data_IF_892231863197
#
_entry.id   IF_892231863197
#
_cell.length_a   1.000
_cell.length_b   1.000
_cell.length_c   1.000
_cell.angle_alpha   90.00
_cell.angle_beta   90.00
_cell.angle_gamma   90.00
#
_symmetry.space_group_name_H-M   'P 1'
#
loop_
_entity.id
_entity.type
_entity.pdbx_description
1 polymer ?
#
# COMPACT_ATOMS: atom_id res chain seq x y z
N UNK A 1 -11.55 2.12 2.79
CA UNK A 1 -10.32 1.61 1.53
C UNK A 1 -9.46 3.00 1.62
N UNK A 2 -7.83 2.66 2.72
CA UNK A 2 -7.43 4.13 2.67
C UNK A 2 -7.08 4.52 1.05
N UNK A 3 -7.38 5.88 1.05
CA UNK A 3 -6.80 6.60 -0.46
C UNK A 3 -5.97 7.56 -0.69
N UNK A 4 -5.77 8.14 0.66
CA UNK A 4 -4.52 9.16 0.21
C UNK A 4 -4.32 9.36 1.85
N UNK A 5 -2.79 10.36 1.78
CA UNK A 5 -2.45 11.23 3.25
C UNK A 5 -2.37 13.01 3.02
N UNK A 6 -2.63 13.47 3.72
CA UNK A 6 -3.15 15.22 3.40
C UNK A 6 -2.28 15.63 5.04
N UNK A 7 -1.47 16.17 5.23
CA UNK A 7 -0.68 16.89 5.98
C UNK A 7 -0.29 15.76 7.30
N UNK A 8 -1.18 15.74 8.32
CA UNK A 8 -0.91 14.82 9.48
C UNK A 8 -2.27 14.20 9.60
N UNK A 9 -2.80 14.26 8.39
CA UNK A 9 -4.23 13.20 8.52
C UNK A 9 -4.09 12.39 7.56
N UNK A 10 -4.43 10.76 7.82
CA UNK A 10 -4.93 9.52 6.94
C UNK A 10 -6.39 9.86 6.33
N UNK A 11 -6.35 9.78 4.64
CA UNK A 11 -7.88 9.83 4.07
C UNK A 11 -8.35 8.24 3.52
N UNK A 12 -9.69 7.83 4.29
CA UNK A 12 -10.12 7.18 3.66
C UNK A 12 -11.00 6.96 2.50
N UNK A 13 -11.59 6.19 1.15
CA UNK A 13 -12.61 6.09 0.87
C UNK A 13 -13.59 5.54 1.47
N UNK A 14 -14.73 5.42 1.90
CA UNK A 14 -16.13 4.81 2.03
C UNK A 14 -17.13 4.22 0.66
N UNK A 15 -17.01 3.02 0.36
CA UNK A 15 -17.36 2.69 -1.07
C UNK A 15 -19.06 2.76 -0.72
N UNK A 16 -19.71 2.73 0.45
CA UNK A 16 -21.03 2.63 0.45
C UNK A 16 -21.59 3.63 0.41
N UNK A 17 -21.07 4.78 1.14
CA UNK A 17 -21.43 6.26 1.03
C UNK A 17 -20.85 7.25 0.29
N UNK A 18 -19.97 6.81 -0.86
CA UNK A 18 -19.29 7.72 -1.25
C UNK A 18 -18.44 8.94 -0.57
N UNK A 19 -18.58 8.69 0.84
CA UNK A 19 -17.89 9.75 1.82
C UNK A 19 -16.03 9.60 1.83
N UNK A 20 -15.32 10.51 1.65
CA UNK A 20 -14.22 11.26 2.08
C UNK A 20 -13.66 11.27 3.64
N UNK A 21 -13.19 10.06 4.45
CA UNK A 21 -13.30 9.83 6.08
C UNK A 21 -11.61 9.92 6.03
N UNK A 22 -11.27 11.33 6.83
CA UNK A 22 -10.33 11.84 7.42
C UNK A 22 -10.08 10.97 9.01
N UNK A 23 -8.70 10.39 9.17
CA UNK A 23 -8.12 9.81 10.57
C UNK A 23 -7.16 10.83 10.94
N UNK A 24 -6.45 10.89 12.10
CA UNK A 24 -5.21 11.37 12.61
C UNK A 24 -4.43 10.26 12.19
N UNK A 25 -3.31 10.28 11.65
CA UNK A 25 -2.04 9.33 11.26
C UNK A 25 -1.80 8.78 12.39
N UNK A 26 -1.47 7.54 12.16
CA UNK A 26 -0.42 6.36 13.24
C UNK A 26 0.67 7.29 13.42
N UNK A 27 1.15 6.61 14.85
CA UNK A 27 2.77 7.29 14.72
C UNK A 27 3.99 6.42 14.37
N UNK A 28 3.64 5.24 13.54
CA UNK A 28 3.99 4.73 12.19
C UNK A 28 3.68 5.26 11.08
N UNK A 29 2.68 6.15 10.75
CA UNK A 29 2.62 6.82 9.87
C UNK A 29 3.57 8.25 9.28
N UNK A 30 3.53 8.71 11.15
CA UNK A 30 4.08 10.07 10.48
C UNK A 30 5.76 10.42 10.95
N UNK A 31 5.77 10.29 10.05
CA UNK A 31 7.41 10.10 9.84
C UNK A 31 7.86 11.36 10.42
N UNK A 32 7.53 12.37 10.29
CA UNK A 32 7.35 13.86 10.52
C UNK A 32 7.86 14.38 12.39
N UNK A 33 6.80 13.78 12.88
CA UNK A 33 6.81 13.93 14.20
C UNK A 33 7.60 12.59 14.91
N UNK A 34 7.81 11.29 14.47
CA UNK A 34 8.88 9.99 14.47
C UNK A 34 10.20 10.24 14.79
N UNK A 35 10.35 11.60 13.90
CA UNK A 35 12.02 11.90 14.67
C UNK A 35 12.47 11.31 15.65
N UNK A 36 11.59 11.41 17.14
CA UNK A 36 12.41 10.91 18.29
C UNK A 36 12.36 9.54 18.28
N UNK A 37 11.46 8.53 17.63
CA UNK A 37 11.48 7.20 17.55
C UNK A 37 12.39 6.82 16.53
N UNK A 38 12.76 7.50 15.67
CA UNK A 38 13.91 7.33 14.28
C UNK A 38 14.98 6.95 14.98
N UNK A 39 15.72 7.58 16.44
CA UNK A 39 16.58 7.02 16.75
C UNK A 39 16.80 5.63 17.44
N UNK A 40 15.95 4.93 17.58
CA UNK A 40 15.18 3.58 18.26
C UNK A 40 14.95 2.80 17.08
N UNK A 41 14.90 3.03 15.62
CA UNK A 41 14.81 2.29 14.16
C UNK A 41 15.70 1.43 14.26
N UNK A 42 17.22 2.12 13.83
CA UNK A 42 18.73 1.77 13.87
C UNK A 42 19.01 1.01 14.86
N UNK A 43 18.21 1.16 16.01
CA UNK A 43 18.95 0.33 17.13
C UNK A 43 18.08 -0.49 17.31
N UNK A 44 17.17 -0.61 16.74
CA UNK A 44 16.28 -2.00 17.29
C UNK A 44 16.76 -2.50 16.38
N UNK A 45 17.26 -2.49 14.76
CA UNK A 45 17.66 -3.26 13.61
C UNK A 45 18.78 -3.96 14.21
N UNK A 46 19.90 -3.13 14.62
CA UNK A 46 21.03 -3.16 15.22
C UNK A 46 20.97 -4.15 16.65
N UNK A 47 19.87 -4.37 17.33
CA UNK A 47 19.25 -5.00 18.48
C UNK A 47 19.09 -6.61 17.93
N UNK A 48 18.12 -6.23 17.22
CA UNK A 48 17.67 -7.29 16.27
C UNK A 48 18.23 -7.96 15.18
N UNK A 49 19.43 -7.67 15.22
CA UNK A 49 20.45 -7.95 14.04
C UNK A 49 21.88 -8.74 15.78
N UNK A 50 21.97 -8.07 16.43
CA UNK A 50 22.87 -8.11 17.71
C UNK A 50 22.27 -9.08 18.57
N UNK A 51 21.11 -9.61 18.64
CA UNK A 51 20.57 -10.43 19.75
C UNK A 51 20.69 -11.82 19.22
N UNK A 52 21.93 -12.33 19.08
CA UNK A 52 22.83 -13.09 18.31
C UNK A 52 22.50 -14.77 18.71
N UNK A 53 21.36 -15.09 18.51
CA UNK A 53 21.03 -16.74 19.11
C UNK A 53 20.32 -16.80 17.67
N UNK A 54 19.05 -16.02 17.62
CA UNK A 54 18.04 -16.21 16.51
C UNK A 54 18.82 -16.40 15.08
N UNK A 55 18.98 -15.30 14.09
CA UNK A 55 18.76 -14.87 13.17
C UNK A 55 19.87 -15.06 12.60
N UNK A 56 21.25 -14.25 13.04
CA UNK A 56 22.62 -14.46 12.70
C UNK A 56 22.38 -16.08 11.98
N UNK A 57 22.46 -17.18 13.47
CA UNK A 57 22.60 -18.24 13.46
C UNK A 57 21.56 -19.28 12.49
N UNK A 58 20.54 -18.38 12.10
CA UNK A 58 19.35 -18.72 10.99
C UNK A 58 20.31 -18.14 9.71
N UNK A 59 20.82 -17.43 9.50
CA UNK A 59 21.17 -16.67 8.23
C UNK A 59 22.33 -17.74 7.98
N UNK A 60 23.30 -18.07 9.04
CA UNK A 60 25.11 -19.08 8.65
C UNK A 60 24.25 -20.46 8.02
N UNK A 61 23.14 -20.77 8.41
CA UNK A 61 22.46 -22.29 8.29
C UNK A 61 22.58 -21.86 6.17
N UNK A 62 22.63 -20.50 5.41
CA UNK A 62 22.29 -20.17 4.11
C UNK A 62 23.64 -20.00 3.76
N UNK A 63 24.38 -19.50 4.44
CA UNK A 63 25.58 -18.82 3.91
C UNK A 63 26.35 -19.61 3.42
N UNK A 64 26.72 -20.83 4.71
CA UNK A 64 27.58 -22.17 4.65
C UNK A 64 27.18 -23.58 4.82
N UNK A 65 25.92 -23.77 4.73
CA UNK A 65 25.17 -25.11 4.76
C UNK A 65 24.64 -25.99 3.11
N UNK A 66 24.39 -26.81 3.10
CA UNK A 66 23.43 -27.01 2.34
C UNK A 66 22.46 -27.37 2.25
N UNK A 67 20.96 -27.87 1.26
CA UNK A 67 20.22 -27.56 1.59
C UNK A 67 19.72 -29.17 1.97
N UNK A 68 19.02 -29.04 2.98
CA UNK A 68 18.39 -29.91 3.77
C UNK A 68 17.01 -30.22 3.98
N UNK A 69 16.25 -30.59 4.70
CA UNK A 69 14.88 -30.54 4.97
C UNK A 69 14.28 -29.27 6.25
N UNK A 70 15.51 -29.15 6.67
CA UNK A 70 15.10 -28.04 7.73
C UNK A 70 15.27 -27.08 7.22
N UNK A 71 16.13 -26.53 5.92
CA UNK A 71 16.50 -25.20 5.19
C UNK A 71 15.18 -24.84 4.71
N UNK A 72 14.03 -26.12 4.06
CA UNK A 72 12.44 -25.70 3.65
C UNK A 72 11.54 -25.52 4.70
N UNK A 73 11.67 -26.00 5.73
CA UNK A 73 10.73 -25.55 6.80
C UNK A 73 11.10 -24.05 7.55
N UNK A 74 12.38 -23.99 7.55
CA UNK A 74 13.04 -22.91 8.13
C UNK A 74 12.45 -21.29 6.43
N UNK A 75 12.87 -21.71 5.20
CA UNK A 75 12.38 -20.29 4.23
C UNK A 75 10.44 -20.46 4.23
N UNK A 76 9.77 -21.13 4.85
CA UNK A 76 8.37 -21.73 4.61
C UNK A 76 7.69 -21.01 5.77
N UNK A 77 8.91 -21.00 7.09
CA UNK A 77 8.37 -20.14 8.49
C UNK A 77 8.80 -18.96 8.40
N UNK A 78 9.76 -18.64 7.68
CA UNK A 78 10.31 -17.11 7.18
C UNK A 78 8.66 -16.39 6.18
N UNK A 79 8.62 -16.80 5.48
CA UNK A 79 7.53 -16.33 4.50
C UNK A 79 6.57 -16.22 4.96
N UNK A 80 6.12 -16.93 5.65
CA UNK A 80 4.83 -16.74 6.97
C UNK A 80 4.96 -16.09 8.29
N UNK A 81 6.16 -15.68 8.81
CA UNK A 81 6.77 -14.43 9.16
C UNK A 81 6.47 -13.07 8.56
N UNK A 82 7.08 -13.17 7.69
CA UNK A 82 7.20 -11.79 6.89
C UNK A 82 5.91 -11.64 6.58
N UNK A 83 4.69 -12.25 5.62
CA UNK A 83 3.26 -12.01 5.67
C UNK A 83 2.74 -11.38 6.57
N UNK A 84 2.55 -12.38 7.98
CA UNK A 84 2.20 -11.66 9.21
C UNK A 84 2.61 -10.43 9.55
N UNK A 85 3.96 -10.33 9.10
CA UNK A 85 4.35 -9.13 9.78
C UNK A 85 4.20 -7.72 9.28
N UNK A 86 3.78 -8.16 7.86
CA UNK A 86 3.83 -6.60 6.84
C UNK A 86 2.22 -6.49 7.20
N UNK A 87 1.52 -7.42 7.20
CA UNK A 87 -0.15 -7.26 7.57
C UNK A 87 -0.09 -6.43 8.94
N UNK A 88 0.62 -6.80 9.98
CA UNK A 88 0.68 -6.56 11.15
C UNK A 88 1.14 -4.89 11.17
N UNK A 89 1.98 -4.44 10.34
CA UNK A 89 2.99 -3.51 10.07
C UNK A 89 1.63 -2.42 9.58
N UNK A 90 0.95 -2.66 8.44
CA UNK A 90 -0.42 -1.91 7.55
C UNK A 90 -1.19 -1.98 8.76
N UNK A 91 -1.88 -2.90 9.39
CA UNK A 91 -3.51 -2.67 10.27
C UNK A 91 -2.73 -1.59 10.74
N UNK A 92 -1.66 -1.71 11.62
CA UNK A 92 -0.88 -0.44 12.71
C UNK A 92 -0.66 0.26 12.43
N UNK A 93 0.15 1.01 10.84
CA UNK A 93 0.57 2.14 10.23
C UNK A 93 -0.89 2.62 10.02
N UNK A 94 -1.67 2.41 9.13
CA UNK A 94 -2.86 2.81 7.91
C UNK A 94 -4.41 2.78 8.97
N UNK A 95 -4.42 1.02 9.30
CA UNK A 95 -6.02 1.09 10.12
C UNK A 95 -6.24 1.52 11.61
N UNK A 96 -4.81 1.32 12.23
CA UNK A 96 -5.16 1.63 13.91
C UNK A 96 -6.07 3.15 14.42
N UNK A 97 -6.42 3.97 13.18
CA UNK A 97 -7.02 5.31 13.97
C UNK A 97 -8.17 5.33 13.01
N UNK A 98 -8.71 4.27 12.41
CA UNK A 98 -9.81 4.24 11.12
C UNK A 98 -11.29 4.14 11.47
N UNK A 99 -11.02 3.61 13.08
CA UNK A 99 -12.60 3.72 14.17
C UNK A 99 -12.78 4.79 14.86
N UNK A 100 -11.71 6.41 14.33
CA UNK A 100 -11.99 7.87 14.85
C UNK A 100 -12.54 8.73 13.56
N UNK A 101 -12.33 7.99 12.08
CA UNK A 101 -12.01 8.31 10.59
C UNK A 101 -13.70 9.74 10.72
N UNK A 102 -13.50 10.49 10.41
CA UNK A 102 -14.79 11.63 10.14
C UNK A 102 -14.67 12.03 8.76
N UNK A 103 -15.88 12.50 8.87
CA UNK A 103 -16.20 12.98 7.14
C UNK A 103 -14.90 14.27 7.07
N UNK A 104 -14.50 14.46 5.42
CA UNK A 104 -13.37 15.63 6.27
C UNK A 104 -14.38 16.45 5.42
N UNK A 105 -13.09 17.92 5.36
CA UNK A 105 -13.51 18.99 5.17
C UNK A 105 -13.73 19.21 3.68
N UNK A 106 -13.97 20.10 2.99
CA UNK A 106 -14.48 20.63 1.70
C UNK A 106 -13.00 21.00 1.37
N UNK A 107 -12.52 21.78 1.88
CA UNK A 107 -11.15 22.00 1.06
C UNK A 107 -10.13 21.18 1.00
N UNK A 108 -9.93 20.06 2.25
CA UNK A 108 -8.80 18.72 1.85
C UNK A 108 -9.48 17.72 0.48
N UNK A 109 -10.77 17.73 0.71
CA UNK A 109 -11.59 17.12 -0.43
C UNK A 109 -11.21 17.39 -1.91
N UNK A 110 -11.41 18.76 -2.16
CA UNK A 110 -10.73 19.26 -3.38
C UNK A 110 -9.08 18.92 -3.74
N UNK A 111 -8.54 19.44 -2.42
CA UNK A 111 -7.11 19.56 -2.62
C UNK A 111 -6.30 17.91 -2.92
N UNK A 112 -7.27 16.93 -2.15
CA UNK A 112 -6.90 15.54 -2.77
C UNK A 112 -7.06 15.21 -3.96
N UNK A 113 -8.36 15.83 -4.81
CA UNK A 113 -8.65 15.29 -6.21
C UNK A 113 -8.08 16.41 -7.14
N UNK A 114 -7.51 17.59 -7.03
CA UNK A 114 -6.88 18.67 -7.31
C UNK A 114 -5.28 17.94 -8.22
N UNK A 115 -5.40 17.95 -9.41
CA UNK A 115 -4.19 17.21 -10.16
C UNK A 115 -3.33 18.41 -9.91
N UNK A 116 -2.10 17.74 -9.49
CA UNK A 116 -0.98 18.46 -9.63
C UNK A 116 -0.27 19.29 -10.93
N UNK A 117 0.27 20.11 -10.64
CA UNK A 117 0.81 20.62 -11.93
C UNK A 117 1.86 19.80 -12.62
N UNK A 118 2.49 18.60 -12.36
CA UNK A 118 3.04 18.11 -12.80
C UNK A 118 2.32 17.09 -13.96
N UNK A 119 1.59 16.87 -13.72
CA UNK A 119 0.29 15.56 -14.10
C UNK A 119 -0.22 16.54 -15.13
N UNK A 120 -0.55 17.65 -15.02
CA UNK A 120 -1.50 18.67 -15.68
C UNK A 120 -0.46 19.22 -16.86
N UNK A 121 0.90 18.84 -16.89
CA UNK A 121 2.05 19.13 -17.68
C UNK A 121 2.05 17.80 -18.25
N UNK A 122 2.10 16.65 -17.94
CA UNK A 122 2.50 15.38 -18.12
C UNK A 122 1.46 14.80 -19.22
N UNK A 123 0.30 15.08 -18.75
CA UNK A 123 -0.93 15.22 -19.60
C UNK A 123 -0.88 15.83 -21.00
N UNK A 124 -0.77 17.22 -20.87
CA UNK A 124 -0.86 17.89 -21.98
C UNK A 124 0.33 17.81 -22.99
N UNK A 125 1.70 17.76 -22.31
CA UNK A 125 2.50 16.62 -23.20
C UNK A 125 1.92 14.98 -23.64
N UNK A 126 1.22 15.07 -23.42
CA UNK A 126 0.87 13.28 -23.98
C UNK A 126 -0.51 13.31 -24.62
N UNK A 127 -0.46 12.49 -25.53
CA UNK A 127 -2.09 12.56 -26.36
C UNK A 127 -2.82 11.72 -25.25
N UNK A 128 -4.25 12.38 -25.33
CA UNK A 128 -5.27 11.38 -24.06
C UNK A 128 -5.16 9.75 -24.42
N UNK A 129 -5.28 9.59 -25.70
CA UNK A 129 -4.98 8.00 -26.10
C UNK A 129 -2.97 7.55 -25.44
N UNK A 130 -2.42 7.77 -25.51
CA UNK A 130 -1.09 7.74 -24.75
C UNK A 130 -1.73 7.94 -23.70
N UNK A 131 -2.13 8.33 -23.04
CA UNK A 131 -2.48 8.58 -21.21
C UNK A 131 -3.32 7.03 -20.77
N UNK A 132 -4.30 7.32 -21.46
CA UNK A 132 -4.49 5.78 -21.23
C UNK A 132 -4.36 4.63 -21.65
N UNK A 133 -3.22 4.40 -23.00
CA UNK A 133 -2.59 3.84 -22.47
C UNK A 133 -1.90 3.58 -21.39
N UNK A 134 -0.48 4.18 -21.50
CA UNK A 134 0.32 4.13 -19.93
C UNK A 134 -0.77 3.85 -18.36
N UNK A 135 -1.92 4.57 -18.10
CA UNK A 135 -2.29 3.88 -17.29
C UNK A 135 -2.91 2.45 -17.31
N UNK A 136 -3.24 1.74 -18.30
CA UNK A 136 -3.64 0.48 -18.56
C UNK A 136 -2.34 -0.08 -18.44
N UNK A 137 -0.86 -0.07 -19.13
CA UNK A 137 0.71 -0.67 -18.79
C UNK A 137 0.11 -0.57 -17.22
N UNK A 138 0.42 0.20 -16.76
CA UNK A 138 0.47 0.25 -14.96
C UNK A 138 0.06 -0.84 -14.68
N UNK A 139 -1.48 -1.01 -14.39
CA UNK A 139 -2.45 -2.12 -13.85
C UNK A 139 -1.77 -3.15 -14.82
N UNK A 140 -1.21 -3.52 -15.31
CA UNK A 140 -1.02 -4.64 -15.72
C UNK A 140 0.43 -5.23 -15.26
N UNK A 141 1.18 -4.18 -15.45
CA UNK A 141 2.67 -4.14 -14.46
C UNK A 141 2.37 -4.71 -13.27
N UNK A 142 1.46 -3.83 -12.63
CA UNK A 142 1.18 -3.86 -11.36
C UNK A 142 0.84 -5.40 -10.78
N UNK A 143 -0.43 -5.63 -11.88
CA UNK A 143 -0.74 -7.47 -11.98
C UNK A 143 -0.29 -8.45 -12.23
N UNK A 144 1.39 -8.65 -12.76
CA UNK A 144 2.14 -9.40 -13.53
C UNK A 144 3.11 -9.61 -12.08
N UNK A 145 3.34 -8.76 -10.46
CA UNK A 145 4.00 -8.96 -10.24
C UNK A 145 3.60 -9.97 -8.56
N UNK A 146 2.27 -10.25 -8.73
CA UNK A 146 2.38 -11.44 -7.93
C UNK A 146 2.58 -12.98 -8.51
N UNK A 147 2.13 -12.46 -9.93
CA UNK A 147 2.61 -13.88 -10.83
C UNK A 147 3.53 -14.37 -10.19
N UNK A 148 5.17 -13.69 -10.85
CA UNK A 148 6.52 -13.57 -10.52
C UNK A 148 6.83 -14.14 -9.12
N UNK A 149 5.97 -13.67 -7.74
CA UNK A 149 6.08 -14.19 -6.71
C UNK A 149 5.60 -15.37 -6.44
N UNK A 150 4.33 -15.97 -6.80
CA UNK A 150 3.90 -17.23 -6.74
C UNK A 150 4.55 -18.26 -7.85
N UNK A 151 5.20 -17.84 -9.34
CA UNK A 151 6.40 -18.72 -9.99
C UNK A 151 7.65 -18.46 -9.12
N UNK A 152 8.48 -17.65 -8.75
CA UNK A 152 9.20 -17.93 -7.38
C UNK A 152 8.90 -19.18 -6.28
N UNK A 153 7.84 -18.97 -5.64
CA UNK A 153 7.37 -19.97 -4.56
C UNK A 153 7.05 -21.09 -4.96
N UNK A 154 6.32 -21.64 -5.78
CA UNK A 154 6.17 -22.77 -6.94
C UNK A 154 7.28 -23.47 -7.51
N UNK A 155 7.87 -22.65 -7.88
CA UNK A 155 9.36 -23.34 -8.64
C UNK A 155 10.20 -23.67 -7.21
N UNK A 156 10.82 -23.17 -6.05
CA UNK A 156 10.99 -23.53 -4.91
C UNK A 156 10.50 -24.46 -3.99
N UNK A 157 8.92 -24.67 -4.10
CA UNK A 157 8.40 -25.42 -3.69
C UNK A 157 8.32 -26.71 -4.19
N UNK A 158 7.92 -26.86 -5.69
CA UNK A 158 8.30 -28.17 -6.17
C UNK A 158 9.25 -28.45 -6.63
N UNK A 159 10.01 -27.89 -6.67
CA UNK A 159 11.60 -28.41 -7.59
C UNK A 159 12.59 -28.77 -6.20
N UNK A 160 12.47 -28.24 -4.79
CA UNK A 160 13.04 -28.68 -3.68
C UNK A 160 13.94 -29.89 -3.70
N UNK A 161 13.15 -31.40 -4.27
CA UNK A 161 13.68 -32.05 -3.89
C UNK A 161 14.97 -32.38 -4.60
N UNK A 162 15.25 -31.56 -5.90
CA UNK A 162 16.34 -31.69 -6.63
C UNK A 162 17.58 -30.85 -6.09
N UNK A 163 17.51 -29.74 -4.95
CA UNK A 163 18.29 -28.97 -4.38
C UNK A 163 19.10 -29.53 -3.11
N UNK A 164 18.12 -30.85 -2.60
CA UNK A 164 18.65 -31.55 -1.40
C UNK A 164 20.11 -32.05 -1.32
N UNK A 165 21.33 -31.21 -0.28
CA UNK A 165 22.63 -31.98 -0.45
C UNK A 165 23.40 -30.81 -1.63
N UNK A 166 22.63 -30.23 -2.20
CA UNK A 166 23.69 -28.97 -2.55
C UNK A 166 23.58 -28.21 -1.77
N UNK A 167 25.44 -27.67 -2.10
CA UNK A 167 25.33 -25.84 -1.41
C UNK A 167 24.14 -25.03 -1.93
N UNK A 168 24.53 -23.87 -0.27
CA UNK A 168 23.33 -23.12 -0.66
C UNK A 168 24.04 -21.87 -1.42
N UNK A 169 23.64 -21.36 -2.89
CA UNK A 169 24.00 -20.36 -3.15
C UNK A 169 23.31 -19.02 -2.92
N UNK A 170 24.00 -17.93 -3.66
CA UNK A 170 23.24 -16.14 -3.23
C UNK A 170 21.38 -16.57 -3.99
N UNK A 171 21.17 -17.23 -4.25
CA UNK A 171 20.07 -17.34 -4.91
C UNK A 171 18.45 -17.62 -4.02
N UNK A 172 19.37 -18.39 -3.07
CA UNK A 172 18.28 -17.83 -1.33
C UNK A 172 17.57 -16.73 -0.79
N UNK A 173 18.56 -15.81 -0.82
CA UNK A 173 17.78 -14.77 -1.00
C UNK A 173 16.80 -14.34 -1.39
N UNK A 174 16.92 -14.59 -3.06
CA UNK A 174 15.86 -14.04 -3.66
C UNK A 174 14.55 -15.07 -3.19
N UNK A 175 14.61 -16.37 -3.02
CA UNK A 175 13.45 -17.05 -2.23
C UNK A 175 13.18 -16.63 -0.94
N UNK A 176 14.15 -16.24 -0.05
CA UNK A 176 13.28 -15.44 1.48
C UNK A 176 12.78 -14.47 1.03
N UNK A 177 13.49 -13.37 0.19
CA UNK A 177 12.44 -12.16 -0.52
C UNK A 177 11.26 -12.82 -1.06
N UNK A 178 10.89 -13.71 -2.02
CA UNK A 178 9.88 -13.78 -2.34
C UNK A 178 8.66 -13.56 -1.14
N UNK A 179 8.70 -14.31 -0.09
CA UNK A 179 7.26 -14.02 0.81
C UNK A 179 7.12 -12.59 1.42
N UNK A 180 8.76 -11.79 1.52
CA UNK A 180 7.70 -10.40 1.31
C UNK A 180 7.40 -9.47 0.30
N UNK A 181 7.83 -10.28 -1.03
CA UNK A 181 6.79 -9.82 -2.43
C UNK A 181 5.48 -10.15 -2.38
N UNK A 182 5.37 -11.21 -2.01
CA UNK A 182 3.87 -11.77 -1.71
C UNK A 182 3.47 -11.24 -0.80
N UNK A 183 3.83 -10.99 0.50
CA UNK A 183 2.81 -10.28 1.44
C UNK A 183 2.80 -8.51 0.94
N UNK A 184 3.35 -7.99 0.49
CA UNK A 184 3.36 -6.91 -0.01
C UNK A 184 2.80 -6.48 -0.89
N UNK A 185 2.56 -7.49 -2.14
CA UNK A 185 1.49 -7.71 -2.90
C UNK A 185 0.25 -7.84 -2.57
N UNK A 186 -0.02 -8.71 -1.83
CA UNK A 186 -1.55 -8.91 -0.93
C UNK A 186 -1.64 -7.54 -0.23
N UNK A 187 -0.83 -7.24 0.73
CA UNK A 187 -1.80 -5.54 0.93
C UNK A 187 -2.25 -4.82 0.20
N UNK A 188 -1.00 -4.53 -1.29
CA UNK A 188 -1.26 -3.50 -2.26
C UNK A 188 -2.80 -3.81 -2.62
N UNK A 189 -2.76 -5.09 -2.92
CA UNK A 189 -4.47 -5.63 -3.99
C UNK A 189 -5.44 -5.99 -2.85
N UNK A 190 -5.31 -5.98 -1.74
CA UNK A 190 -6.40 -6.36 -0.62
C UNK A 190 -6.66 -5.28 -0.10
N UNK A 191 -6.03 -4.82 0.77
CA UNK A 191 -5.94 -4.10 1.89
C UNK A 191 -6.25 -2.91 1.34
N UNK A 192 -5.10 -2.04 0.25
CA UNK A 192 -4.77 -0.30 0.24
C UNK A 192 -5.54 -0.60 -1.39
N UNK A 193 -6.03 -1.68 -1.94
CA UNK A 193 -6.68 -2.01 -3.36
C UNK A 193 -5.98 -1.18 -4.66
N UNK A 194 -4.86 -0.75 -4.46
CA UNK A 194 -4.48 0.12 -5.16
C UNK A 194 -4.90 0.65 -6.54
N UNK A 195 -5.62 -0.10 -7.60
CA UNK A 195 -5.85 -0.38 -8.41
C UNK A 195 -7.50 -0.06 -8.78
N UNK A 196 -7.92 0.14 -7.68
CA UNK A 196 -9.39 0.53 -7.15
C UNK A 196 -8.99 2.49 -7.24
N UNK A 197 -8.46 2.58 -5.93
CA UNK A 197 -8.25 4.11 -6.64
C UNK A 197 -8.10 4.94 -7.69
N UNK A 198 -7.21 3.89 -8.78
CA UNK A 198 -7.35 3.85 -10.11
C UNK A 198 -8.58 4.14 -10.44
N UNK A 199 -9.39 3.07 -9.94
CA UNK A 199 -11.13 3.32 -10.88
C UNK A 199 -11.61 4.18 -10.38
N UNK A 200 -11.55 4.71 -9.05
CA UNK A 200 -12.58 5.66 -8.17
C UNK A 200 -12.11 6.83 -8.88
N UNK A 201 -10.69 7.36 -8.92
CA UNK A 201 -10.31 8.67 -9.92
C UNK A 201 -10.86 8.74 -11.37
N UNK A 202 -10.59 7.54 -11.77
CA UNK A 202 -11.30 7.66 -13.36
C UNK A 202 -12.26 8.07 -13.73
N UNK A 203 -13.48 7.45 -12.73
CA UNK A 203 -14.60 7.68 -12.82
C UNK A 203 -15.20 9.16 -11.98
N UNK A 204 -14.71 9.34 -11.28
CA UNK A 204 -14.61 10.78 -10.74
C UNK A 204 -14.26 11.75 -12.00
N UNK A 205 -13.08 11.92 -12.44
CA UNK A 205 -12.92 12.42 -13.69
C UNK A 205 -14.23 12.30 -15.02
N UNK A 206 -14.54 11.23 -15.10
CA UNK A 206 -15.44 10.50 -15.99
C UNK A 206 -16.80 10.88 -16.01
N UNK A 207 -16.95 11.89 -14.52
CA UNK A 207 -18.68 12.67 -14.25
C UNK A 207 -19.57 11.34 -13.94
N UNK A 208 -18.86 10.55 -13.53
CA UNK A 208 -19.53 8.77 -13.09
C UNK A 208 -19.50 8.43 -11.66
N UNK A 209 -19.13 9.54 -10.78
CA UNK A 209 -18.46 8.93 -9.38
C UNK A 209 -18.78 10.82 -8.64
N UNK A 210 -19.69 10.79 -7.77
CA UNK A 210 -19.32 11.99 -6.80
C UNK A 210 -18.68 11.73 -5.49
N UNK A 211 -17.87 12.73 -4.87
CA UNK A 211 -17.59 12.21 -3.58
C UNK A 211 -18.35 13.33 -2.40
N UNK A 212 -18.69 12.81 -1.18
CA UNK A 212 -19.37 13.43 -0.32
C UNK A 212 -18.04 13.85 0.55
N UNK A 213 -18.32 15.00 1.20
CA UNK A 213 -17.48 15.63 2.09
C UNK A 213 -18.34 16.85 3.18
N UNK A 214 -17.60 17.85 3.93
CA UNK A 214 -17.75 18.62 4.67
C UNK A 214 -17.89 20.24 4.35
N UNK A 215 -18.91 20.79 4.39
CA UNK A 215 -18.37 22.11 4.44
C UNK A 215 -17.79 22.59 5.57
N UNK A 216 -16.22 23.56 5.31
CA UNK A 216 -15.64 23.95 6.02
C UNK A 216 -16.10 24.71 7.16
N UNK A 217 -17.10 25.25 7.35
CA UNK A 217 -17.81 26.13 8.10
C UNK A 217 -19.08 25.98 9.05
N UNK A 218 -19.84 24.54 8.67
CA UNK A 218 -20.57 23.99 9.19
C UNK A 218 -20.44 22.41 9.22
N UNK A 219 -20.26 21.80 10.76
CA UNK A 219 -19.88 20.15 10.48
C UNK A 219 -21.14 19.73 9.92
N UNK A 220 -22.41 19.95 10.41
CA UNK A 220 -23.86 19.38 9.84
C UNK A 220 -24.19 19.21 8.61
N UNK A 221 -23.22 20.13 7.27
CA UNK A 221 -23.94 20.25 6.27
C UNK A 221 -23.31 19.34 5.07
N UNK A 222 -23.72 18.11 4.51
CA UNK A 222 -22.87 17.28 3.44
C UNK A 222 -22.61 18.07 2.26
N UNK A 223 -21.68 17.92 1.45
CA UNK A 223 -21.78 18.60 0.13
C UNK A 223 -21.18 17.29 -1.01
N UNK A 224 -22.01 17.05 -1.39
CA UNK A 224 -21.55 16.45 -3.14
C UNK A 224 -20.67 16.94 -3.81
N UNK A 225 -19.38 16.88 -4.53
CA UNK A 225 -18.35 17.65 -5.34
C UNK A 225 -18.22 16.26 -5.95
N UNK A 226 -18.11 17.18 -7.26
CA UNK A 226 -18.33 16.04 -8.53
C UNK A 226 -17.33 16.68 -9.82
N UNK A 227 -17.09 15.99 -10.55
CA UNK A 227 -16.23 17.13 -11.54
C UNK A 227 -17.27 17.60 -12.77
N UNK A 228 -16.96 18.55 -13.53
CA UNK A 228 -18.35 19.48 -14.40
C UNK A 228 -17.60 19.47 -15.34
N UNK A 229 -18.31 20.07 -16.52
CA UNK A 229 -17.92 20.32 -18.39
C UNK A 229 -16.98 20.55 -18.22
N UNK A 230 -16.45 21.97 -17.59
CA UNK A 230 -15.20 22.71 -17.85
C UNK A 230 -13.98 22.36 -17.31
N UNK A 231 -13.89 20.82 -16.68
CA UNK A 231 -12.94 20.53 -15.47
C UNK A 231 -12.91 21.19 -14.22
N UNK A 232 -13.71 21.80 -13.37
CA UNK A 232 -14.38 22.59 -12.54
C UNK A 232 -15.12 21.61 -11.54
N UNK A 233 -14.54 21.99 -10.23
CA UNK A 233 -15.50 21.08 -9.51
C UNK A 233 -16.67 21.71 -9.22
N UNK A 234 -17.67 20.79 -9.28
CA UNK A 234 -19.21 21.03 -8.73
C UNK A 234 -19.72 20.67 -7.86
N UNK A 235 -20.20 22.04 -6.68
CA UNK A 235 -20.08 21.40 -5.37
C UNK A 235 -21.82 21.98 -5.33
N UNK A 236 -22.67 20.57 -4.19
CA UNK A 236 -23.96 20.62 -3.96
C UNK A 236 -24.54 20.38 -2.39
N UNK A 237 -24.81 21.45 -1.70
CA UNK A 237 -25.51 20.94 -0.53
C UNK A 237 -26.34 19.76 -0.26
N UNK A 238 -26.33 18.53 0.59
CA UNK A 238 -26.87 17.52 0.28
C UNK A 238 -27.34 16.87 1.99
N UNK A 239 -28.58 16.81 2.01
CA UNK A 239 -29.18 16.39 3.32
C UNK A 239 -28.63 14.83 3.60
N UNK A 240 -28.46 14.42 4.59
CA UNK A 240 -27.69 12.84 5.06
C UNK A 240 -28.78 12.48 5.60
N UNK A 241 -29.22 11.73 5.16
CA UNK A 241 -30.26 10.69 5.29
C UNK A 241 -30.08 9.90 6.80
#
# INVERSE_FOLDING_TARGET
>A
MFFNQYYDKAIYYDRKTHELLEAPKSKLLDTEKSSRMNRHIPLLVVLFLSSGSGLISFFRLFIQGTYTMSTFWSVLLIWLGQFAFITILVERALYRNVNRAQVTTQTICLGLMEKSEETKEAEAKMSEKDSRNATRWIRALLSLVPLVGFFYAYNFIWNYQERLGTPIGGEIVKIVLTGLLLGLTFVLYNQNNLPRIFDILDRFYARKLSLICRADDNPDVYLEVSMGTDEEFVIKEVQKD
#
